data_IF_367967006629
#
_entry.id   IF_367967006629
#
_cell.length_a   1.000
_cell.length_b   1.000
_cell.length_c   1.000
_cell.angle_alpha   90.00
_cell.angle_beta   90.00
_cell.angle_gamma   90.00
#
_symmetry.space_group_name_H-M   'P 1'
#
loop_
_entity.id
_entity.type
_entity.pdbx_description
1 polymer ?
#
# COMPACT_ATOMS: atom_id res chain seq x y z
N UNK A 1 1.29 9.33 6.80
CA UNK A 1 2.05 8.06 5.87
C UNK A 1 0.77 6.83 6.26
N UNK A 2 0.33 6.96 7.71
CA UNK A 2 -0.66 6.05 7.53
C UNK A 2 -2.15 6.62 7.95
N UNK A 3 -2.05 7.79 7.69
CA UNK A 3 -3.41 8.41 7.31
C UNK A 3 -3.58 8.46 6.04
N UNK A 4 -2.26 8.34 4.94
CA UNK A 4 -2.91 8.46 3.99
C UNK A 4 -2.79 7.06 3.34
N UNK A 5 -2.85 6.01 3.77
CA UNK A 5 -2.39 4.60 3.49
C UNK A 5 -3.80 4.57 3.84
N UNK A 6 -5.06 4.69 4.71
CA UNK A 6 -5.61 4.53 5.62
C UNK A 6 -6.96 5.64 4.30
N UNK A 7 -6.79 6.60 4.62
CA UNK A 7 -7.64 6.81 3.43
C UNK A 7 -7.82 6.44 2.27
N UNK A 8 -6.62 6.15 1.09
CA UNK A 8 -6.57 5.33 0.07
C UNK A 8 -7.41 3.90 -0.05
N UNK A 9 -7.59 3.19 1.60
CA UNK A 9 -8.34 2.19 1.72
C UNK A 9 -9.90 2.74 2.01
N UNK A 10 -10.51 3.99 1.65
CA UNK A 10 -11.34 4.43 2.08
C UNK A 10 -11.55 4.50 3.58
N UNK A 11 -10.88 4.58 4.38
CA UNK A 11 -10.46 4.54 6.10
C UNK A 11 -10.00 5.81 6.80
N UNK A 12 -10.51 5.99 7.41
CA UNK A 12 -10.60 7.37 8.15
C UNK A 12 -9.84 7.50 9.51
N UNK A 13 -9.11 6.47 9.62
CA UNK A 13 -8.27 6.02 10.83
C UNK A 13 -6.96 5.68 10.70
N UNK A 14 -6.38 6.30 11.34
CA UNK A 14 -4.54 5.49 11.20
C UNK A 14 -4.89 4.19 11.89
N UNK A 15 -4.11 2.91 11.70
CA UNK A 15 -4.22 2.02 12.40
C UNK A 15 -3.51 2.01 13.60
N UNK A 16 -3.91 1.86 14.70
CA UNK A 16 -3.62 2.15 16.06
C UNK A 16 -3.81 0.71 16.48
N UNK A 17 -3.83 -0.63 15.38
CA UNK A 17 -3.72 -1.86 16.11
C UNK A 17 -3.36 -2.64 14.61
N UNK A 18 -2.91 -3.60 14.63
CA UNK A 18 -2.22 -4.62 13.72
C UNK A 18 -3.77 -5.24 13.38
N UNK A 19 -4.34 -5.60 14.57
CA UNK A 19 -6.47 -5.97 13.46
C UNK A 19 -6.92 -5.43 12.62
N UNK A 20 -6.85 -3.82 12.63
CA UNK A 20 -7.33 -3.25 12.21
C UNK A 20 -6.92 -3.15 10.30
N UNK A 21 -5.55 -3.18 10.58
CA UNK A 21 -4.95 -3.70 9.26
C UNK A 21 -5.41 -5.22 8.01
N UNK A 22 -5.25 -6.12 9.63
CA UNK A 22 -6.15 -7.50 9.22
C UNK A 22 -7.49 -7.45 8.87
N UNK A 23 -8.37 -6.37 9.21
CA UNK A 23 -9.61 -6.09 8.73
C UNK A 23 -9.98 -5.45 7.40
N UNK A 24 -8.80 -4.54 7.23
CA UNK A 24 -8.88 -4.23 5.76
C UNK A 24 -8.81 -4.88 4.89
N UNK A 25 -7.39 -6.23 4.96
CA UNK A 25 -7.04 -6.85 4.02
C UNK A 25 -8.42 -7.85 3.96
N UNK A 26 -8.91 -8.67 4.93
CA UNK A 26 -9.84 -9.24 4.80
C UNK A 26 -11.27 -8.68 3.93
N UNK A 27 -11.77 -7.41 3.91
CA UNK A 27 -12.27 -6.48 2.73
C UNK A 27 -11.70 -6.32 1.85
N UNK A 28 -10.21 -6.21 1.25
CA UNK A 28 -9.83 -6.52 -0.06
C UNK A 28 -10.00 -8.14 -1.26
N UNK A 29 -9.52 -8.46 0.11
CA UNK A 29 -8.89 -10.29 -0.54
C UNK A 29 -9.56 -10.95 1.08
N UNK A 30 -10.96 -11.47 0.99
CA UNK A 30 -11.32 -12.41 1.96
C UNK A 30 -10.52 -13.89 2.24
N UNK A 31 -10.29 -14.39 0.85
CA UNK A 31 -9.55 -15.70 1.00
C UNK A 31 -8.06 -15.13 0.95
N UNK A 32 -7.62 -14.26 1.37
CA UNK A 32 -5.99 -14.15 0.87
C UNK A 32 -5.39 -14.22 2.60
N UNK A 33 -5.72 -14.62 3.59
CA UNK A 33 -5.45 -14.73 4.86
C UNK A 33 -3.56 -14.85 4.51
N UNK A 34 -3.32 -15.85 4.15
CA UNK A 34 -1.98 -16.03 3.78
C UNK A 34 -0.87 -15.15 3.67
N UNK A 35 -1.58 -13.99 2.83
CA UNK A 35 -1.22 -13.07 2.04
C UNK A 35 -0.92 -11.64 2.77
N UNK A 36 -2.03 -11.61 3.83
CA UNK A 36 -1.88 -10.18 4.38
C UNK A 36 -0.50 -10.17 5.35
N UNK A 37 0.05 -10.96 5.98
CA UNK A 37 1.49 -10.76 6.74
C UNK A 37 2.46 -10.23 5.48
N UNK A 38 2.55 -10.96 4.40
CA UNK A 38 3.16 -10.07 2.93
C UNK A 38 3.28 -8.92 2.83
N UNK A 39 1.70 -8.42 3.37
CA UNK A 39 1.29 -7.09 2.56
C UNK A 39 2.01 -6.38 3.90
N UNK A 40 1.81 -6.70 5.08
CA UNK A 40 2.28 -5.63 6.22
C UNK A 40 3.80 -5.86 6.25
N UNK A 41 4.56 -6.83 5.84
CA UNK A 41 5.72 -6.48 5.15
C UNK A 41 6.22 -5.81 4.64
N UNK A 42 5.61 -5.47 3.61
CA UNK A 42 5.84 -4.70 2.34
C UNK A 42 5.56 -3.43 2.77
N UNK A 43 4.61 -3.45 3.83
CA UNK A 43 4.17 -2.19 4.00
C UNK A 43 5.17 -1.39 4.57
N UNK A 44 5.45 -2.13 6.32
CA UNK A 44 6.57 -1.77 6.99
C UNK A 44 8.09 -1.31 6.12
N UNK A 45 7.96 -2.32 5.25
CA UNK A 45 9.62 -2.15 4.59
C UNK A 45 9.51 -0.47 3.78
N UNK A 46 8.13 -0.72 2.86
CA UNK A 46 8.30 1.00 2.47
C UNK A 46 8.62 1.88 3.44
N UNK A 47 7.55 1.63 4.49
CA UNK A 47 8.01 2.88 5.31
C UNK A 47 9.48 3.41 6.05
N UNK A 48 9.90 2.39 6.30
CA UNK A 48 11.39 2.04 6.80
C UNK A 48 12.15 2.67 6.03
N UNK A 49 12.35 1.95 4.13
CA UNK A 49 12.93 2.89 3.36
C UNK A 49 12.59 4.24 3.27
N UNK A 50 10.95 4.47 3.52
CA UNK A 50 10.65 6.03 3.49
C UNK A 50 11.47 6.59 4.68
N UNK A 51 11.61 6.64 5.70
CA UNK A 51 11.88 7.66 6.73
C UNK A 51 13.88 6.83 6.97
N UNK A 52 14.53 6.23 6.49
CA UNK A 52 15.93 5.93 5.99
C UNK A 52 15.79 6.49 4.87
N UNK A 53 15.25 7.03 3.71
CA UNK A 53 15.70 8.03 2.51
C UNK A 53 15.75 9.24 4.01
N UNK A 54 14.78 9.65 3.91
CA UNK A 54 14.78 10.78 4.31
C UNK A 54 15.67 11.61 5.78
N UNK A 55 16.01 10.76 6.40
CA UNK A 55 16.94 10.65 7.61
C UNK A 55 18.34 10.40 6.82
N UNK A 56 18.97 9.61 6.11
CA UNK A 56 20.52 9.12 5.25
C UNK A 56 20.61 10.13 4.25
N UNK A 57 19.12 10.25 3.87
CA UNK A 57 19.51 11.19 1.97
C UNK A 57 19.35 12.28 2.03
N UNK A 58 18.11 13.01 3.04
CA UNK A 58 17.88 14.04 2.92
C UNK A 58 17.15 14.43 1.79
N UNK A 59 16.46 13.20 1.21
CA UNK A 59 15.20 13.10 0.50
C UNK A 59 14.00 13.63 0.88
N UNK A 60 13.82 14.68 0.53
CA UNK A 60 11.87 14.94 0.94
C UNK A 60 11.32 13.76 0.70
N UNK A 61 10.43 13.39 1.24
CA UNK A 61 9.36 12.47 0.92
C UNK A 61 8.62 12.63 -0.69
N UNK A 62 8.92 12.59 -1.59
CA UNK A 62 7.77 13.16 -2.53
C UNK A 62 6.27 12.74 -2.26
N UNK A 63 5.06 12.88 -2.92
CA UNK A 63 3.58 12.74 -3.20
C UNK A 63 3.71 11.20 -1.93
N UNK A 64 2.67 11.47 -0.76
CA UNK A 64 2.72 10.31 0.27
C UNK A 64 2.18 8.86 -1.00
N UNK A 65 1.39 8.53 -2.02
CA UNK A 65 1.65 7.64 -3.30
C UNK A 65 2.93 6.91 -3.81
N UNK A 66 3.81 7.80 -3.43
CA UNK A 66 4.57 7.23 -3.83
C UNK A 66 5.48 5.91 -3.28
N UNK A 67 5.03 5.64 -1.62
CA UNK A 67 5.00 4.79 -0.67
C UNK A 67 4.12 3.39 -0.91
N UNK A 68 2.98 4.12 -1.99
CA UNK A 68 2.23 2.98 -2.42
C UNK A 68 2.84 2.15 -3.55
N UNK A 69 3.44 2.91 -4.52
CA UNK A 69 3.56 2.17 -5.37
C UNK A 69 5.31 1.37 -5.13
N UNK A 70 5.83 2.01 -4.09
CA UNK A 70 7.00 1.01 -3.55
C UNK A 70 6.30 0.10 -2.90
N UNK A 71 4.99 -0.39 -2.37
CA UNK A 71 4.86 -1.24 -1.67
C UNK A 71 3.87 -2.01 -2.75
N UNK A 72 3.48 -1.49 -3.86
CA UNK A 72 3.35 -2.61 -5.16
C UNK A 72 4.46 -2.89 -5.34
N UNK A 73 5.09 -2.07 -5.72
CA UNK A 73 6.73 -3.16 -6.04
C UNK A 73 6.69 -4.43 -5.04
N UNK A 74 7.17 -3.78 -4.31
CA UNK A 74 7.14 -5.19 -3.49
C UNK A 74 6.55 -6.38 -3.79
N UNK A 75 4.66 -5.97 -3.18
CA UNK A 75 4.21 -7.06 -3.40
C UNK A 75 3.97 -7.90 -4.97
N UNK A 76 4.59 -7.00 -6.01
CA UNK A 76 4.69 -7.94 -7.32
C UNK A 76 5.97 -8.65 -7.05
N UNK A 77 7.43 -8.26 -6.44
CA UNK A 77 8.59 -8.81 -6.08
C UNK A 77 8.03 -10.50 -5.82
N UNK A 78 7.43 -10.62 -4.66
CA UNK A 78 7.11 -11.72 -3.92
C UNK A 78 6.33 -12.12 -4.79
N UNK A 79 5.09 -11.70 -5.40
CA UNK A 79 4.51 -12.73 -6.40
C UNK A 79 5.38 -13.23 -7.60
N UNK A 80 6.34 -13.00 -7.76
CA UNK A 80 7.37 -13.50 -8.94
C UNK A 80 8.03 -14.50 -7.66
N UNK A 81 8.00 -14.68 -6.53
CA UNK A 81 8.82 -15.85 -5.99
C UNK A 81 7.91 -16.95 -5.66
N UNK A 82 6.70 -16.69 -6.00
CA UNK A 82 5.33 -17.74 -5.94
C UNK A 82 4.63 -18.58 -7.72
N UNK A 83 3.82 -19.70 -6.79
CA UNK A 83 3.96 -20.78 -8.04
C UNK A 83 2.37 -20.45 -8.65
N UNK A 84 1.71 -20.82 -9.08
CA UNK A 84 0.36 -21.24 -10.00
C UNK A 84 -0.57 -19.91 -9.06
N UNK A 85 -1.51 -20.40 -8.71
CA UNK A 85 -2.35 -19.63 -8.40
C UNK A 85 -2.30 -18.48 -7.07
N UNK A 86 -1.13 -18.71 -6.24
CA UNK A 86 -0.70 -17.65 -5.43
C UNK A 86 -0.08 -16.81 -5.88
N UNK A 87 1.01 -16.68 -7.32
CA UNK A 87 1.34 -15.84 -7.85
C UNK A 87 0.28 -15.07 -8.19
N UNK A 88 -0.90 -15.38 -9.39
CA UNK A 88 -2.23 -14.81 -9.59
C UNK A 88 -2.73 -14.05 -8.99
N UNK A 89 -3.05 -14.82 -7.65
CA UNK A 89 -3.73 -13.96 -6.74
C UNK A 89 -2.80 -12.45 -5.83
N UNK A 90 -2.11 -12.57 -6.15
CA UNK A 90 -0.93 -11.86 -5.26
C UNK A 90 -0.48 -10.72 -6.62
N UNK A 91 -0.68 -10.56 -8.00
CA UNK A 91 -0.57 -10.27 -8.87
C UNK A 91 -1.84 -9.24 -8.52
N UNK A 92 -2.86 -9.58 -8.88
CA UNK A 92 -4.61 -9.24 -8.73
C UNK A 92 -4.42 -8.17 -7.63
N UNK A 93 -3.69 -8.74 -6.28
CA UNK A 93 -3.55 -7.55 -5.33
C UNK A 93 -2.85 -6.66 -5.55
N UNK A 94 -1.98 -6.80 -6.06
CA UNK A 94 -0.64 -5.60 -6.90
C UNK A 94 -1.20 -4.59 -7.58
N UNK A 95 -2.07 -5.20 -8.34
CA UNK A 95 -2.83 -4.36 -9.34
C UNK A 95 -3.95 -3.63 -8.83
N UNK A 96 -4.66 -4.10 -8.07
CA UNK A 96 -5.71 -3.45 -7.38
C UNK A 96 -5.58 -2.56 -6.45
N UNK A 97 -4.22 -2.62 -6.00
CA UNK A 97 -3.75 -1.49 -4.88
C UNK A 97 -3.09 -0.24 -5.74
N UNK A 98 -3.06 -0.82 -6.98
CA UNK A 98 -2.19 0.32 -7.95
C UNK A 98 -2.84 1.29 -8.24
N UNK A 99 -4.24 0.58 -8.78
CA UNK A 99 -5.83 1.14 -9.25
C UNK A 99 -5.96 2.08 -8.19
N UNK A 100 -6.02 1.48 -7.32
CA UNK A 100 -6.95 2.76 -6.46
C UNK A 100 -6.41 3.68 -5.59
N UNK A 101 -4.49 3.41 -5.69
CA UNK A 101 -4.02 4.56 -5.80
C UNK A 101 -3.73 5.73 -6.67
N UNK A 102 -3.80 5.27 -8.25
CA UNK A 102 -3.89 6.09 -9.13
C UNK A 102 -5.40 6.62 -9.57
N UNK A 103 -6.64 6.44 -8.87
CA UNK A 103 -8.00 6.74 -8.55
C UNK A 103 -7.55 7.49 -7.32
N UNK A 104 -7.35 7.53 -6.29
CA UNK A 104 -7.42 8.61 -5.06
C UNK A 104 -5.97 9.56 -5.50
N UNK A 105 -5.09 9.66 -6.31
CA UNK A 105 -4.55 10.45 -6.70
C UNK A 105 -5.28 11.20 -7.78
N UNK A 106 -5.82 10.93 -8.93
CA UNK A 106 -6.90 11.89 -9.27
C UNK A 106 -7.99 12.58 -9.29
N UNK A 107 -8.51 12.07 -7.91
CA UNK A 107 -9.41 12.65 -6.99
C UNK A 107 -9.18 13.90 -6.34
N UNK A 108 -7.34 13.31 -5.62
CA UNK A 108 -7.08 14.60 -4.82
C UNK A 108 -6.06 15.92 -5.65
N UNK A 109 -5.89 14.91 -7.14
CA UNK A 109 -5.22 16.31 -8.43
C UNK A 109 -6.60 17.36 -8.46
N UNK A 110 -7.75 16.52 -8.82
CA UNK A 110 -9.03 17.37 -9.16
C UNK A 110 -9.53 18.44 -8.04
N UNK A 111 -9.24 18.49 -6.80
CA UNK A 111 -9.69 19.18 -5.77
C UNK A 111 -8.29 19.78 -4.98
N UNK A 112 -7.78 19.24 -5.59
CA UNK A 112 -6.17 20.57 -5.55
C UNK A 112 -5.82 21.77 -6.49
N UNK A 113 -6.83 21.77 -7.47
CA UNK A 113 -7.18 22.69 -8.58
C UNK A 113 -8.00 23.49 -8.85
N UNK A 114 -8.98 23.44 -7.41
CA UNK A 114 -10.12 24.27 -7.11
C UNK A 114 -9.96 25.64 -6.04
N UNK A 115 -8.70 25.68 -6.09
CA UNK A 115 -8.22 26.88 -4.72
C UNK A 115 -7.32 27.91 -6.24
#
# INVERSE_FOLDING_TARGET
MWRTVGCMLGMDRCPNNIWQYFSWCYSFLPDGEKFYTFGLASLCWAMRNCCNRTTFELKKLGSPFNVIYVVCGYITYWAGLMMGEDREAMERGAKMLRINASNMMCICAALGGNN
#
